data_IF_681802442204
#
_entry.id   IF_681802442204
#
_cell.length_a   1.000
_cell.length_b   1.000
_cell.length_c   1.000
_cell.angle_alpha   90.00
_cell.angle_beta   90.00
_cell.angle_gamma   90.00
#
_symmetry.space_group_name_H-M   'P 1'
#
loop_
_entity.id
_entity.type
_entity.pdbx_description
1 polymer ?
#
# COMPACT_ATOMS: atom_id res chain seq x y z
N UNK A 1 -5.70 -13.79 4.44
CA UNK A 1 -5.02 -12.68 3.68
C UNK A 1 -5.41 -11.51 4.03
N UNK A 2 -6.84 -11.14 3.63
CA UNK A 2 -7.87 -10.29 3.67
C UNK A 2 -7.68 -9.28 5.93
N UNK A 3 -7.75 -8.54 5.83
CA UNK A 3 -7.89 -8.03 7.06
C UNK A 3 -8.01 -6.55 7.03
N UNK A 4 -8.41 -5.99 7.96
CA UNK A 4 -8.54 -4.15 8.04
C UNK A 4 -8.53 -3.66 9.77
N UNK A 5 -7.97 -2.61 10.55
CA UNK A 5 -8.72 -1.74 11.49
C UNK A 5 -8.98 -0.02 11.15
N UNK A 6 -10.12 0.00 11.59
CA UNK A 6 -10.11 1.45 12.34
C UNK A 6 -9.87 1.86 13.39
N UNK A 7 -8.57 2.66 13.56
CA UNK A 7 -8.26 3.36 14.41
C UNK A 7 -9.05 4.71 15.00
N UNK A 8 -9.80 4.76 16.02
CA UNK A 8 -11.01 6.13 16.50
C UNK A 8 -9.87 6.76 17.35
N UNK A 9 -9.56 8.04 16.56
CA UNK A 9 -8.66 8.75 17.37
C UNK A 9 -9.39 10.44 17.60
N UNK A 10 -10.75 10.61 16.96
CA UNK A 10 -11.42 11.35 18.10
C UNK A 10 -12.32 10.64 19.31
N UNK A 11 -11.76 10.57 20.25
CA UNK A 11 -13.34 10.16 21.39
C UNK A 11 -14.21 10.60 21.49
N UNK A 12 -14.73 11.55 20.55
CA UNK A 12 -16.00 11.91 20.94
C UNK A 12 -16.99 10.58 19.70
N UNK A 13 -15.91 10.13 18.50
CA UNK A 13 -16.36 9.04 17.62
C UNK A 13 -16.89 7.67 18.20
N UNK A 14 -16.00 7.28 19.27
CA UNK A 14 -16.41 5.93 19.73
C UNK A 14 -17.30 5.12 19.77
N UNK A 15 -18.43 5.99 20.49
CA UNK A 15 -19.47 5.33 21.07
C UNK A 15 -20.42 4.89 19.53
N UNK A 16 -20.41 5.58 18.90
CA UNK A 16 -20.93 5.70 17.06
C UNK A 16 -20.19 5.18 16.54
N UNK A 17 -18.79 4.63 16.60
CA UNK A 17 -17.96 3.64 16.04
C UNK A 17 -18.77 2.47 16.36
N UNK A 18 -18.68 1.91 17.51
CA UNK A 18 -19.04 0.49 18.38
C UNK A 18 -20.48 0.56 17.22
N UNK A 19 -21.06 0.99 17.74
CA UNK A 19 -22.49 0.92 17.28
C UNK A 19 -22.50 0.25 15.56
N UNK A 20 -22.39 1.10 14.71
CA UNK A 20 -21.87 1.03 13.15
C UNK A 20 -21.17 -0.36 12.84
N UNK A 21 -20.30 -0.90 14.13
CA UNK A 21 -19.67 -2.18 13.91
C UNK A 21 -20.44 -3.16 14.27
N UNK A 22 -20.73 -2.76 15.62
CA UNK A 22 -22.29 -4.21 15.94
C UNK A 22 -23.58 -3.74 15.64
N UNK A 23 -23.50 -3.66 14.40
CA UNK A 23 -24.63 -4.17 13.38
C UNK A 23 -26.46 -2.70 13.86
N UNK A 24 -25.57 -1.58 14.50
CA UNK A 24 -26.28 -0.61 14.78
C UNK A 24 -26.58 -0.72 16.20
N UNK A 25 -26.12 -1.60 16.92
CA UNK A 25 -26.98 -1.61 18.48
C UNK A 25 -25.86 -1.33 19.03
N UNK A 26 -26.28 -1.09 20.43
CA UNK A 26 -25.44 -0.49 21.32
C UNK A 26 -25.12 -1.69 22.66
N UNK A 27 -24.61 -2.73 21.55
CA UNK A 27 -24.14 -3.95 22.01
C UNK A 27 -22.61 -4.29 23.45
N UNK A 28 -22.13 -3.21 22.96
CA UNK A 28 -20.90 -3.05 23.42
C UNK A 28 -21.35 -2.28 24.88
N UNK A 29 -21.86 -1.49 24.85
CA UNK A 29 -22.26 -0.68 26.50
C UNK A 29 -23.15 -1.87 27.14
N UNK A 30 -23.89 -2.94 26.83
CA UNK A 30 -24.33 -3.79 27.64
C UNK A 30 -23.44 -4.72 28.05
N UNK A 31 -22.47 -4.99 27.22
CA UNK A 31 -21.05 -5.85 28.12
C UNK A 31 -20.54 -5.38 28.68
N UNK A 32 -20.40 -4.14 28.92
CA UNK A 32 -20.00 -2.15 29.72
C UNK A 32 -21.04 -2.90 31.11
N UNK A 33 -21.88 -3.25 31.31
CA UNK A 33 -23.11 -3.08 32.43
C UNK A 33 -23.54 -1.70 32.34
N UNK A 34 -23.14 -0.91 30.90
CA UNK A 34 -24.10 0.16 31.10
C UNK A 34 -25.51 0.39 30.81
N UNK A 35 -26.38 -0.35 30.36
CA UNK A 35 -27.56 -0.96 29.44
C UNK A 35 -27.76 -1.91 30.13
N UNK A 36 -29.01 -2.04 30.87
CA UNK A 36 -29.58 -3.91 31.26
C UNK A 36 -30.26 -4.35 29.72
N UNK A 37 -30.19 -4.44 28.64
CA UNK A 37 -30.27 -4.65 27.32
C UNK A 37 -29.90 -4.11 26.42
N UNK A 38 -29.07 -4.39 25.05
CA UNK A 38 -28.78 -4.34 24.03
C UNK A 38 -30.44 -3.78 23.13
N UNK A 39 -30.20 -2.60 21.85
CA UNK A 39 -31.27 -2.46 20.98
C UNK A 39 -30.51 -2.30 20.10
N UNK A 40 -31.45 -2.00 18.41
CA UNK A 40 -31.08 -1.59 17.86
C UNK A 40 -31.22 0.04 17.79
N UNK A 41 -30.28 0.74 17.55
CA UNK A 41 -30.60 2.33 17.64
C UNK A 41 -30.20 3.04 16.63
N UNK A 42 -29.26 2.85 15.40
CA UNK A 42 -29.02 3.50 14.23
C UNK A 42 -28.61 2.40 13.07
N UNK A 43 -28.82 2.65 12.12
CA UNK A 43 -28.39 1.74 10.80
C UNK A 43 -26.50 1.50 11.00
N UNK A 44 -26.16 0.12 10.43
CA UNK A 44 -25.20 -0.08 10.79
C UNK A 44 -24.87 -1.49 9.92
N UNK A 45 -23.31 -1.94 10.00
CA UNK A 45 -23.17 -2.97 8.95
C UNK A 45 -22.06 -4.26 10.36
N UNK A 46 -22.04 -4.95 9.62
CA UNK A 46 -21.28 -6.16 10.45
C UNK A 46 -19.58 -6.28 10.08
N UNK A 47 -18.53 -4.99 10.58
CA UNK A 47 -17.30 -4.85 10.67
C UNK A 47 -16.26 -5.59 11.70
N UNK A 48 -16.86 -7.14 11.68
CA UNK A 48 -16.12 -8.03 12.47
C UNK A 48 -15.11 -8.74 11.82
N UNK A 49 -13.82 -8.81 12.38
CA UNK A 49 -12.67 -9.59 11.85
C UNK A 49 -12.81 -11.16 12.50
N UNK A 50 -12.42 -12.34 12.10
CA UNK A 50 -12.39 -13.53 12.28
C UNK A 50 -11.40 -13.88 13.67
N UNK A 51 -11.50 -14.93 14.60
CA UNK A 51 -10.57 -14.76 15.74
C UNK A 51 -9.10 -15.21 15.10
N UNK A 52 -9.71 -16.24 14.01
CA UNK A 52 -8.94 -17.35 13.41
C UNK A 52 -7.67 -16.06 12.88
N UNK A 53 -8.60 -15.07 12.36
CA UNK A 53 -7.73 -14.09 11.05
C UNK A 53 -6.82 -12.86 11.91
N UNK A 54 -7.39 -12.57 12.97
CA UNK A 54 -6.42 -12.00 14.54
C UNK A 54 -5.59 -12.86 14.99
N UNK A 55 -5.44 -14.14 15.46
CA UNK A 55 -4.83 -15.26 15.92
C UNK A 55 -3.37 -14.95 14.70
N UNK A 56 -3.60 -14.94 13.84
CA UNK A 56 -3.15 -14.83 12.30
C UNK A 56 -2.09 -13.45 12.30
N UNK A 57 -2.64 -12.14 12.43
CA UNK A 57 -1.89 -11.22 12.42
C UNK A 57 -1.49 -10.49 13.77
N UNK A 58 -1.71 -11.52 14.76
CA UNK A 58 -1.35 -11.14 16.20
C UNK A 58 0.43 -11.84 15.99
N UNK A 59 0.82 -12.89 15.74
CA UNK A 59 1.76 -13.46 15.14
C UNK A 59 2.94 -12.59 14.29
N UNK A 60 1.91 -11.60 13.67
CA UNK A 60 2.41 -10.56 12.58
C UNK A 60 3.38 -9.47 13.41
N UNK A 61 2.14 -9.00 14.34
CA UNK A 61 2.32 -8.04 15.27
C UNK A 61 3.40 -8.08 16.11
N UNK A 62 3.34 -9.31 16.44
CA UNK A 62 4.62 -9.57 17.92
C UNK A 62 6.41 -9.71 16.73
N UNK A 63 5.94 -9.55 15.43
CA UNK A 63 7.02 -9.44 14.51
C UNK A 63 7.33 -8.55 13.98
N UNK A 64 6.87 -7.33 14.59
CA UNK A 64 6.51 -6.03 13.17
C UNK A 64 7.86 -5.51 12.88
N UNK A 65 8.51 -5.10 14.13
CA UNK A 65 10.06 -4.58 14.08
C UNK A 65 10.57 -5.54 13.31
N UNK A 66 10.95 -6.50 13.52
CA UNK A 66 11.83 -7.77 12.63
C UNK A 66 11.15 -7.34 10.94
N UNK A 67 10.20 -7.84 10.41
CA UNK A 67 9.44 -7.60 9.26
C UNK A 67 9.87 -6.41 8.77
N UNK A 68 9.34 -4.99 9.45
CA UNK A 68 9.78 -3.68 9.15
C UNK A 68 11.29 -3.56 8.19
N UNK A 69 12.59 -3.97 9.60
CA UNK A 69 13.15 -4.04 9.30
C UNK A 69 14.21 -4.14 8.54
N UNK A 70 13.93 -5.96 7.98
CA UNK A 70 14.21 -6.65 6.90
C UNK A 70 13.77 -5.85 5.82
N UNK A 71 12.03 -5.49 5.45
CA UNK A 71 11.73 -4.65 4.85
C UNK A 71 12.62 -3.57 4.09
N UNK A 72 13.14 -2.62 5.30
CA UNK A 72 14.28 -1.29 5.34
C UNK A 72 15.12 -1.92 4.31
N UNK A 73 15.98 -2.61 4.59
CA UNK A 73 16.93 -3.29 4.43
C UNK A 73 16.85 -3.80 2.83
N UNK A 74 16.37 -4.41 2.66
CA UNK A 74 15.65 -4.94 1.12
C UNK A 74 15.32 -3.43 0.40
N UNK A 75 14.65 -2.35 0.64
CA UNK A 75 14.33 -1.00 0.07
C UNK A 75 15.97 -0.69 -0.38
N UNK A 76 16.56 -0.31 1.05
CA UNK A 76 17.88 0.43 0.58
C UNK A 76 18.69 -0.18 -0.25
N UNK A 77 19.09 -1.33 -0.22
CA UNK A 77 19.22 -2.10 -1.54
C UNK A 77 19.23 -1.23 -2.99
N UNK A 78 17.97 -1.86 -3.25
CA UNK A 78 17.77 -1.07 -4.55
C UNK A 78 17.56 0.65 -4.85
N UNK A 79 17.80 1.43 -3.48
CA UNK A 79 17.88 2.78 -3.88
C UNK A 79 18.93 2.66 -4.01
N UNK A 80 20.55 2.45 -3.36
CA UNK A 80 21.84 2.55 -3.38
C UNK A 80 22.34 1.83 -4.75
N UNK A 81 21.37 0.59 -5.19
CA UNK A 81 21.99 0.16 -6.17
C UNK A 81 21.59 0.94 -7.95
N UNK A 82 20.29 1.72 -7.64
CA UNK A 82 19.59 2.17 -8.95
C UNK A 82 19.91 3.63 -8.86
N UNK A 83 20.74 4.31 -7.73
CA UNK A 83 20.61 5.86 -7.62
C UNK A 83 21.81 6.45 -8.62
N UNK A 84 22.79 5.51 -9.25
CA UNK A 84 23.05 5.98 -10.04
C UNK A 84 22.21 6.09 -11.77
N UNK A 85 22.12 5.81 -11.98
CA UNK A 85 20.66 5.55 -12.94
C UNK A 85 19.85 6.99 -13.25
N UNK A 86 19.52 7.17 -11.48
CA UNK A 86 18.70 8.33 -11.54
C UNK A 86 19.53 9.76 -11.12
N UNK A 87 20.81 9.45 -11.59
CA UNK A 87 21.79 10.96 -11.28
C UNK A 87 21.89 10.88 -12.25
N UNK A 88 22.07 10.10 -14.02
CA UNK A 88 22.30 10.15 -15.08
C UNK A 88 20.96 10.30 -15.78
N UNK A 89 19.35 10.95 -14.94
CA UNK A 89 18.11 11.13 -15.39
C UNK A 89 17.59 10.21 -15.95
N UNK A 90 18.17 8.89 -15.96
CA UNK A 90 17.66 7.42 -16.96
C UNK A 90 16.03 7.00 -16.06
N UNK A 91 15.60 7.32 -14.61
CA UNK A 91 14.90 6.92 -14.04
C UNK A 91 14.47 8.24 -12.57
N UNK A 92 13.38 7.96 -12.33
CA UNK A 92 13.57 8.68 -10.67
C UNK A 92 12.99 7.54 -9.57
N UNK A 93 13.71 8.13 -8.42
CA UNK A 93 13.70 7.51 -7.38
C UNK A 93 12.27 7.64 -5.99
N UNK A 94 11.93 6.87 -5.25
CA UNK A 94 10.98 7.20 -4.62
C UNK A 94 11.56 8.20 -3.39
N UNK A 95 11.21 9.85 -3.62
CA UNK A 95 11.23 10.64 -2.15
C UNK A 95 10.48 10.39 -1.01
N UNK A 96 11.42 10.49 0.29
CA UNK A 96 11.01 10.48 1.33
C UNK A 96 11.26 11.66 2.07
N UNK A 97 10.25 12.22 2.11
CA UNK A 97 10.02 13.53 2.54
C UNK A 97 10.86 13.71 4.03
N UNK A 98 11.01 15.41 4.58
CA UNK A 98 11.62 15.11 5.99
C UNK A 98 10.95 15.46 6.86
N UNK A 99 11.01 14.36 8.22
CA UNK A 99 10.19 14.23 8.98
C UNK A 99 9.23 13.07 8.86
N UNK A 100 9.22 12.39 7.81
CA UNK A 100 8.84 11.24 7.79
C UNK A 100 9.49 9.81 7.58
N UNK A 101 8.92 8.81 8.11
CA UNK A 101 9.73 7.49 8.31
C UNK A 101 8.93 6.37 7.81
N UNK A 102 9.47 6.19 6.74
CA UNK A 102 8.82 4.98 5.59
C UNK A 102 8.78 3.56 5.97
N UNK A 103 7.83 2.75 5.71
CA UNK A 103 7.78 1.61 6.52
C UNK A 103 8.22 0.49 4.81
N UNK A 104 8.82 0.73 4.08
CA UNK A 104 9.19 0.15 2.77
C UNK A 104 8.02 -0.82 2.22
N UNK A 105 6.49 0.06 2.15
CA UNK A 105 5.79 -1.02 1.50
C UNK A 105 5.47 -1.24 0.40
N UNK A 106 6.51 -0.37 -0.50
CA UNK A 106 6.96 -0.89 -1.86
C UNK A 106 8.22 0.44 -2.33
N UNK A 107 8.52 -0.50 -2.85
CA UNK A 107 10.00 0.33 -3.99
C UNK A 107 9.36 0.18 -5.02
N UNK A 108 9.25 1.67 -5.91
CA UNK A 108 8.81 2.12 -6.97
C UNK A 108 9.83 2.77 -7.99
N UNK A 109 9.85 2.91 -9.26
CA UNK A 109 10.84 3.70 -9.94
C UNK A 109 9.91 4.32 -10.79
N UNK A 110 10.20 5.82 -11.30
CA UNK A 110 9.13 6.08 -12.26
C UNK A 110 10.51 6.20 -13.67
N UNK A 111 9.60 5.92 -14.85
CA UNK A 111 10.64 6.02 -16.28
C UNK A 111 10.02 7.04 -17.11
N UNK A 112 10.25 7.40 -17.79
CA UNK A 112 9.80 8.47 -19.43
C UNK A 112 8.55 8.50 -19.46
N UNK A 113 7.75 7.47 -19.58
CA UNK A 113 6.16 7.68 -20.23
C UNK A 113 5.91 6.05 -19.60
N UNK A 114 4.85 5.69 -20.48
CA UNK A 114 3.84 4.64 -20.11
C UNK A 114 4.16 3.79 -21.28
N UNK A 115 5.46 3.75 -22.24
CA UNK A 115 5.81 2.87 -23.50
C UNK A 115 6.52 2.66 -22.38
N UNK A 116 7.87 3.28 -22.08
CA UNK A 116 9.15 2.89 -21.71
C UNK A 116 8.39 1.80 -20.47
N UNK A 117 7.68 1.96 -19.75
CA UNK A 117 7.11 1.78 -18.38
C UNK A 117 7.01 0.13 -19.08
N UNK A 118 5.84 -0.30 -19.91
CA UNK A 118 5.41 -1.00 -20.70
C UNK A 118 6.47 -2.01 -21.33
N UNK A 119 7.68 -1.47 -21.94
CA UNK A 119 8.74 -1.94 -22.16
C UNK A 119 9.75 -2.33 -21.27
N UNK A 120 9.26 -2.25 -20.01
CA UNK A 120 10.27 -2.77 -19.13
C UNK A 120 9.43 -3.60 -18.06
N UNK A 121 8.27 -3.64 -18.03
CA UNK A 121 7.76 -4.96 -17.38
C UNK A 121 7.76 -6.16 -18.16
N UNK A 122 7.69 -6.00 -19.81
CA UNK A 122 8.01 -7.46 -20.88
C UNK A 122 9.21 -7.86 -20.50
N UNK A 123 10.31 -7.01 -20.52
CA UNK A 123 11.65 -6.91 -20.40
C UNK A 123 11.62 -7.71 -19.00
N UNK A 124 11.26 -7.48 -18.20
CA UNK A 124 10.94 -8.13 -16.88
C UNK A 124 10.63 -9.44 -16.97
N UNK A 125 9.59 -9.38 -17.45
CA UNK A 125 8.54 -10.86 -17.31
C UNK A 125 9.93 -11.27 -18.35
N UNK A 126 10.22 -11.12 -19.35
CA UNK A 126 11.12 -12.48 -20.34
C UNK A 126 12.13 -13.18 -18.93
N UNK A 127 12.46 -12.51 -18.00
CA UNK A 127 13.39 -12.42 -17.36
C UNK A 127 12.87 -13.77 -16.17
N UNK A 128 11.52 -13.75 -16.32
CA UNK A 128 11.02 -14.20 -15.29
C UNK A 128 10.46 -12.93 -13.92
N UNK A 129 11.08 -12.21 -13.99
CA UNK A 129 10.48 -11.32 -13.16
C UNK A 129 8.89 -10.15 -12.81
N UNK A 130 8.12 -10.67 -11.67
CA UNK A 130 6.75 -10.11 -11.67
C UNK A 130 6.85 -8.60 -11.25
N UNK A 131 7.20 -7.23 -12.46
CA UNK A 131 7.18 -6.09 -11.96
C UNK A 131 6.17 -5.41 -12.17
N UNK A 132 4.90 -4.56 -11.60
CA UNK A 132 4.03 -4.19 -11.68
C UNK A 132 3.51 -2.70 -11.92
N UNK A 133 2.67 -1.83 -12.19
CA UNK A 133 2.18 -0.81 -11.95
C UNK A 133 1.08 -0.39 -11.21
N UNK A 134 0.68 0.34 -10.80
CA UNK A 134 -0.25 0.64 -9.55
C UNK A 134 -1.66 1.04 -9.70
N UNK A 135 -1.62 2.13 -9.36
CA UNK A 135 -3.20 2.46 -9.79
C UNK A 135 -3.56 3.06 -11.02
N UNK A 136 -4.72 2.89 -11.68
CA UNK A 136 -5.21 4.38 -12.62
C UNK A 136 -6.05 5.02 -12.05
N UNK A 137 -5.99 6.36 -12.23
CA UNK A 137 -6.43 7.50 -11.91
C UNK A 137 -7.91 7.39 -11.87
N UNK A 138 -8.57 7.61 -10.46
CA UNK A 138 -10.11 7.03 -10.49
C UNK A 138 -11.21 7.91 -10.94
N UNK A 139 -10.73 9.23 -10.93
CA UNK A 139 -11.37 10.29 -11.74
C UNK A 139 -11.38 10.03 -13.56
N UNK A 140 -10.54 9.20 -13.68
CA UNK A 140 -11.16 9.17 -15.54
C UNK A 140 -11.79 7.50 -15.34
N UNK A 141 -11.65 6.80 -14.45
CA UNK A 141 -12.75 5.75 -14.42
C UNK A 141 -14.08 5.76 -14.53
N UNK A 142 -14.93 5.03 -15.22
CA UNK A 142 -16.42 4.88 -15.85
C UNK A 142 -16.94 5.33 -14.06
N UNK A 143 -16.73 4.70 -13.23
CA UNK A 143 -17.54 5.10 -11.74
C UNK A 143 -17.21 6.78 -11.47
N UNK A 144 -16.05 6.91 -11.12
CA UNK A 144 -15.66 8.41 -11.11
C UNK A 144 -15.87 9.79 -11.95
N UNK A 145 -16.25 9.45 -13.54
CA UNK A 145 -16.69 10.22 -14.04
C UNK A 145 -18.33 10.37 -13.89
N UNK A 146 -18.93 9.26 -12.98
CA UNK A 146 -20.63 9.69 -12.99
C UNK A 146 -20.87 9.90 -11.32
N UNK A 147 -19.61 9.62 -10.20
CA UNK A 147 -19.68 9.33 -9.05
C UNK A 147 -18.81 11.03 -8.48
N UNK A 148 -17.95 11.59 -8.90
CA UNK A 148 -17.34 12.37 -8.49
C UNK A 148 -16.51 13.54 -9.71
N UNK A 149 -15.83 14.16 -9.11
CA UNK A 149 -15.51 15.55 -10.47
C UNK A 149 -13.90 15.44 -10.06
N UNK A 150 -13.32 15.77 -10.86
CA UNK A 150 -11.99 16.48 -10.62
C UNK A 150 -12.06 17.80 -10.60
N UNK A 151 -11.64 18.43 -9.81
CA UNK A 151 -11.27 20.13 -9.69
C UNK A 151 -9.87 20.46 -9.61
N UNK A 152 -9.82 21.84 -11.18
CA UNK A 152 -8.05 21.81 -11.32
C UNK A 152 -7.64 21.01 -12.44
N UNK A 153 -6.61 21.26 -12.66
CA UNK A 153 -5.69 20.92 -13.68
C UNK A 153 -5.25 19.10 -13.25
N UNK A 154 -5.61 18.44 -13.92
CA UNK A 154 -4.62 17.31 -13.89
C UNK A 154 -3.04 17.12 -14.49
N UNK A 155 -2.43 18.26 -13.88
CA UNK A 155 -0.75 18.03 -14.42
C UNK A 155 0.29 16.66 -13.88
N UNK A 156 -0.21 15.82 -13.11
CA UNK A 156 0.32 14.92 -12.18
C UNK A 156 -0.12 13.76 -11.81
N UNK A 157 -1.57 13.52 -12.12
CA UNK A 157 -2.05 12.40 -11.35
C UNK A 157 -2.07 11.37 -12.32
N UNK A 158 -2.30 11.50 -13.69
CA UNK A 158 -2.13 10.97 -14.91
C UNK A 158 -1.07 11.05 -15.48
N UNK A 159 -0.59 11.62 -15.46
CA UNK A 159 1.10 11.54 -15.93
C UNK A 159 2.31 10.60 -15.10
N UNK A 160 1.52 11.01 -13.76
CA UNK A 160 3.02 10.61 -12.62
C UNK A 160 2.34 8.77 -12.69
N UNK A 161 1.10 8.72 -12.76
CA UNK A 161 0.43 6.89 -12.71
C UNK A 161 0.95 6.40 -13.90
N UNK A 162 1.10 6.88 -14.84
CA UNK A 162 1.63 6.47 -16.18
C UNK A 162 2.83 5.71 -16.03
N UNK A 163 4.00 6.14 -15.80
CA UNK A 163 5.63 5.79 -15.57
C UNK A 163 5.56 5.28 -14.26
N UNK A 164 5.07 5.20 -13.15
CA UNK A 164 5.17 4.17 -12.12
C UNK A 164 5.32 2.87 -12.41
N UNK A 165 6.42 2.31 -12.09
CA UNK A 165 6.69 0.56 -11.69
C UNK A 165 7.48 0.28 -10.28
N UNK A 166 6.85 -0.51 -9.72
CA UNK A 166 6.95 -1.25 -8.54
C UNK A 166 7.76 -2.61 -8.73
N UNK A 167 8.75 -2.83 -8.00
CA UNK A 167 9.80 -3.73 -7.97
C UNK A 167 9.30 -4.64 -7.37
N UNK A 168 9.69 -6.14 -7.08
CA UNK A 168 9.40 -7.05 -5.79
C UNK A 168 9.67 -6.84 -4.60
N UNK A 169 9.04 -6.65 -3.85
CA UNK A 169 9.45 -6.05 -2.38
C UNK A 169 8.56 -6.61 -1.60
N UNK A 170 8.83 -7.68 -1.03
CA UNK A 170 8.10 -8.27 -0.09
C UNK A 170 8.89 -9.01 1.39
N UNK A 171 8.90 -9.41 2.78
CA UNK A 171 9.67 -9.85 4.11
C UNK A 171 10.57 -10.64 3.55
N UNK A 172 10.26 -12.02 3.01
CA UNK A 172 10.53 -13.09 2.29
C UNK A 172 11.42 -12.58 1.12
N UNK A 173 11.46 -11.85 0.94
CA UNK A 173 12.53 -11.83 -0.75
C UNK A 173 13.86 -12.07 -0.48
N UNK A 174 14.53 -12.95 -0.99
CA UNK A 174 15.75 -13.59 -0.66
C UNK A 174 16.84 -12.68 -1.64
N UNK A 175 18.06 -12.42 -0.75
CA UNK A 175 19.26 -11.32 -1.30
C UNK A 175 19.72 -11.84 -2.87
N UNK A 176 19.09 -13.32 -3.21
CA UNK A 176 19.62 -13.75 -3.97
C UNK A 176 18.82 -13.18 -5.42
N UNK A 177 17.39 -13.31 -5.12
CA UNK A 177 16.44 -12.71 -6.26
C UNK A 177 16.62 -11.61 -6.12
N UNK A 178 16.67 -10.48 -5.42
CA UNK A 178 17.05 -9.43 -4.95
C UNK A 178 17.77 -8.58 -6.38
N UNK A 179 19.22 -9.45 -5.70
CA UNK A 179 19.99 -8.94 -6.81
C UNK A 179 19.76 -9.22 -8.44
N UNK A 180 19.34 -10.40 -8.56
CA UNK A 180 18.88 -11.00 -10.26
C UNK A 180 18.26 -9.72 -10.30
N UNK A 181 16.89 -9.12 -9.98
CA UNK A 181 16.23 -8.35 -10.09
C UNK A 181 16.99 -6.54 -10.47
N UNK A 182 17.91 -6.44 -9.69
CA UNK A 182 18.58 -5.30 -9.71
C UNK A 182 19.82 -5.54 -11.27
N UNK A 183 20.25 -6.80 -11.46
CA UNK A 183 21.04 -6.91 -12.53
C UNK A 183 20.43 -7.02 -14.20
N UNK A 184 19.05 -7.89 -13.62
CA UNK A 184 18.45 -7.01 -15.01
C UNK A 184 17.58 -5.91 -15.33
N UNK A 185 17.25 -5.17 -13.89
CA UNK A 185 16.83 -3.56 -14.28
C UNK A 185 18.54 -2.78 -14.95
N UNK A 186 19.74 -3.31 -14.36
CA UNK A 186 20.89 -2.23 -14.83
C UNK A 186 21.29 -2.85 -16.19
N UNK A 187 20.90 -4.02 -16.68
CA UNK A 187 21.44 -4.54 -18.06
C UNK A 187 20.05 -4.04 -18.92
N UNK A 188 19.20 -3.60 -18.25
CA UNK A 188 17.86 -3.03 -19.63
C UNK A 188 18.23 -1.23 -19.59
N UNK A 189 19.04 -0.85 -18.55
CA UNK A 189 19.54 0.32 -18.57
C UNK A 189 21.39 1.01 -19.27
N UNK A 190 21.89 -0.12 -19.15
CA UNK A 190 23.17 -0.11 -20.07
C UNK A 190 23.46 0.11 -21.28
#
# INVERSE_FOLDING_TARGET
GEGGATLINDKALIERAEIIREKGTNRSQFFRGQVDKYTWRDIGSSYLMSDLQAAYLWAQLEAADRINQQRLALWQNYYDALAPLAKAGRIELPSIPDGCVQNAHMFYIKLRDIDDRSALINFLKEAEIMAVFHYIPLHGCPAGEHFGEFHGEDRYTTKESERLLRLPLFYNLSPVNQRTVIATLLNYFS
#
